data_IF_449626893455
#
_entry.id   IF_449626893455
#
_cell.length_a   1.000
_cell.length_b   1.000
_cell.length_c   1.000
_cell.angle_alpha   90.00
_cell.angle_beta   90.00
_cell.angle_gamma   90.00
#
_symmetry.space_group_name_H-M   'P 1'
#
loop_
_entity.id
_entity.type
_entity.pdbx_description
1 polymer ?
#
# COMPACT_ATOMS: atom_id res chain seq x y z
N UNK A 1 27.06 3.84 -4.40
CA UNK A 1 26.73 4.64 -3.18
C UNK A 1 25.86 5.12 -2.62
N UNK A 2 25.27 5.98 -3.04
CA UNK A 2 23.86 6.61 -2.77
C UNK A 2 22.71 5.64 -2.00
N UNK A 3 22.39 4.31 -3.01
CA UNK A 3 21.60 3.48 -2.91
C UNK A 3 21.72 2.05 -1.42
N UNK A 4 22.88 2.13 -1.10
CA UNK A 4 23.15 1.83 0.04
C UNK A 4 23.50 2.34 1.54
N UNK A 5 23.05 4.01 0.79
CA UNK A 5 22.97 4.71 2.16
C UNK A 5 21.68 5.37 2.40
N UNK A 6 20.75 5.52 1.17
CA UNK A 6 19.39 5.27 1.56
C UNK A 6 19.10 3.88 2.16
N UNK A 7 19.51 3.03 1.93
CA UNK A 7 18.93 1.55 2.69
C UNK A 7 19.36 1.64 4.03
N UNK A 8 20.54 1.63 3.76
CA UNK A 8 21.10 2.29 5.53
C UNK A 8 19.83 3.37 6.21
N UNK A 9 19.78 4.38 5.70
CA UNK A 9 18.92 4.92 6.29
C UNK A 9 17.57 4.83 6.80
N UNK A 10 16.59 3.70 5.90
CA UNK A 10 15.36 2.96 5.61
C UNK A 10 15.37 2.00 7.35
N UNK A 11 16.73 1.43 7.26
CA UNK A 11 16.56 0.47 7.99
C UNK A 11 16.80 1.18 9.40
N UNK A 12 17.28 2.70 9.11
CA UNK A 12 17.67 2.76 11.07
C UNK A 12 16.56 3.38 11.19
N UNK A 13 15.58 3.74 10.21
CA UNK A 13 13.86 4.13 10.75
C UNK A 13 14.14 5.84 11.03
N UNK A 14 15.22 6.40 10.03
CA UNK A 14 15.64 7.99 10.27
C UNK A 14 13.97 8.16 10.01
N UNK A 15 13.63 9.77 10.88
CA UNK A 15 12.45 10.20 10.53
C UNK A 15 12.26 11.55 8.76
N UNK A 16 13.18 11.77 8.81
CA UNK A 16 13.02 12.17 7.47
C UNK A 16 14.07 11.83 6.64
N UNK A 17 14.00 11.33 5.35
CA UNK A 17 15.13 11.02 4.24
C UNK A 17 14.81 12.28 3.33
N UNK A 18 16.03 12.47 2.54
CA UNK A 18 16.17 13.68 1.81
C UNK A 18 16.82 12.93 0.24
N UNK A 19 16.11 12.37 -0.74
CA UNK A 19 16.63 11.75 -2.26
C UNK A 19 17.32 12.49 -2.99
N UNK A 20 18.80 13.37 -2.52
CA UNK A 20 18.79 13.96 -3.77
C UNK A 20 19.18 13.74 -5.13
N UNK A 21 19.28 12.58 -5.53
CA UNK A 21 19.71 12.18 -7.21
C UNK A 21 18.15 11.70 -7.61
N UNK A 22 17.54 12.71 -8.02
CA UNK A 22 16.37 12.58 -8.87
C UNK A 22 15.47 11.40 -9.40
N UNK A 23 16.71 10.60 -10.15
CA UNK A 23 16.45 9.21 -10.80
C UNK A 23 16.15 8.23 -9.41
N UNK A 24 17.05 8.38 -8.02
CA UNK A 24 16.80 7.00 -7.08
C UNK A 24 15.81 7.48 -6.41
N UNK A 25 14.82 8.83 -6.20
CA UNK A 25 13.96 9.70 -5.58
C UNK A 25 12.99 9.04 -6.20
N UNK A 26 12.51 9.42 -7.68
CA UNK A 26 11.28 9.03 -8.31
C UNK A 26 11.36 7.68 -8.28
N UNK A 27 12.18 7.05 -8.84
CA UNK A 27 12.24 5.05 -8.32
C UNK A 27 11.35 4.95 -7.07
N UNK A 28 11.69 5.53 -6.03
CA UNK A 28 11.57 5.20 -4.66
C UNK A 28 9.80 5.45 -4.75
N UNK A 29 9.87 6.91 -4.97
CA UNK A 29 8.54 7.50 -4.77
C UNK A 29 7.46 6.74 -5.66
N UNK A 30 7.65 6.18 -7.02
CA UNK A 30 7.13 5.34 -7.54
C UNK A 30 6.58 4.04 -7.05
N UNK A 31 7.77 3.27 -6.38
CA UNK A 31 7.62 2.14 -5.64
C UNK A 31 6.48 2.20 -4.39
N UNK A 32 6.94 3.18 -3.65
CA UNK A 32 5.51 3.60 -2.47
C UNK A 32 4.36 3.61 -2.89
N UNK A 33 4.54 4.70 -4.41
CA UNK A 33 2.77 4.83 -4.66
C UNK A 33 2.49 3.67 -5.57
N UNK A 34 3.09 2.28 -5.52
CA UNK A 34 2.80 1.22 -6.26
C UNK A 34 1.98 0.09 -5.11
N UNK A 35 2.49 0.55 -3.85
CA UNK A 35 2.58 0.20 -3.06
C UNK A 35 1.05 0.26 -2.27
N UNK A 36 1.10 1.36 -2.31
CA UNK A 36 0.01 2.38 -1.52
C UNK A 36 -1.30 2.66 -2.79
N UNK A 37 -1.46 1.93 -4.11
CA UNK A 37 -2.17 1.31 -4.66
C UNK A 37 -2.98 0.19 -4.74
N UNK A 38 -2.28 -0.67 -4.64
CA UNK A 38 -2.06 -2.20 -3.99
C UNK A 38 -3.14 -2.51 -3.24
N UNK A 39 -3.14 -1.68 -1.85
CA UNK A 39 -2.96 -1.59 -0.45
C UNK A 39 -4.87 -0.84 -0.36
N UNK A 40 -5.05 -0.04 -0.77
CA UNK A 40 -6.12 0.62 -1.25
C UNK A 40 -6.88 -0.07 -2.26
N UNK A 41 -6.66 -0.46 -3.77
CA UNK A 41 -7.54 -1.54 -4.75
C UNK A 41 -7.84 -2.37 -3.99
N UNK A 42 -7.01 -3.17 -2.95
CA UNK A 42 -7.39 -4.11 -1.82
C UNK A 42 -8.94 -4.16 -1.15
N UNK A 43 -8.39 -3.02 -0.46
CA UNK A 43 -9.26 -2.71 0.98
C UNK A 43 -10.73 -1.94 0.09
N UNK A 44 -10.92 -1.08 -1.06
CA UNK A 44 -12.23 -1.31 -2.06
C UNK A 44 -12.34 -2.68 -2.35
N UNK A 45 -11.57 -3.37 -3.31
CA UNK A 45 -11.95 -4.18 -3.56
C UNK A 45 -12.89 -5.81 -3.09
N UNK A 46 -12.13 -5.92 -2.04
CA UNK A 46 -12.71 -6.25 -0.61
C UNK A 46 -14.32 -5.82 -0.05
N UNK A 47 -14.31 -4.63 0.14
CA UNK A 47 -15.74 -3.82 0.78
C UNK A 47 -16.73 -4.13 -0.20
N UNK A 48 -16.19 -3.94 -1.43
CA UNK A 48 -17.25 -3.99 -2.92
C UNK A 48 -17.62 -5.54 -2.83
N UNK A 49 -16.88 -6.27 -2.61
CA UNK A 49 -17.40 -8.03 -2.58
C UNK A 49 -18.10 -8.53 -1.06
N UNK A 50 -17.63 -7.89 -0.15
CA UNK A 50 -18.73 -7.97 0.84
C UNK A 50 -20.01 -7.07 0.88
N UNK A 51 -20.33 -6.15 0.52
CA UNK A 51 -21.68 -5.30 -0.11
C UNK A 51 -22.41 -5.86 -0.98
N UNK A 52 -21.76 -6.58 -2.10
CA UNK A 52 -22.02 -7.25 -2.93
C UNK A 52 -22.88 -8.51 -2.78
N UNK A 53 -22.07 -9.37 -1.76
CA UNK A 53 -22.46 -10.67 -1.17
C UNK A 53 -24.15 -10.61 -0.21
N UNK A 54 -23.46 -9.51 0.84
CA UNK A 54 -24.50 -8.72 1.56
C UNK A 54 -26.04 -8.79 0.53
N UNK A 55 -25.71 -7.54 -0.28
CA UNK A 55 -27.45 -7.01 -0.95
C UNK A 55 -28.00 -7.63 -1.77
N UNK A 56 -27.10 -8.31 -2.67
CA UNK A 56 -27.20 -9.14 -4.41
C UNK A 56 -26.92 -10.64 -4.07
N UNK A 57 -27.36 -11.70 -2.84
CA UNK A 57 -26.63 -12.89 -2.31
C UNK A 57 -26.93 -13.85 -3.91
N UNK A 58 -28.03 -13.61 -4.88
CA UNK A 58 -28.45 -15.20 -5.79
C UNK A 58 -27.90 -14.53 -7.11
N UNK A 59 -28.14 -13.40 -7.73
CA UNK A 59 -27.96 -12.85 -9.16
C UNK A 59 -26.09 -12.12 -9.44
N UNK A 60 -25.74 -11.61 -8.36
CA UNK A 60 -24.22 -11.53 -8.39
C UNK A 60 -23.11 -12.17 -7.66
N UNK A 61 -23.28 -13.32 -6.83
CA UNK A 61 -22.38 -14.08 -6.95
C UNK A 61 -21.01 -13.93 -7.55
N UNK A 62 -20.69 -14.04 -8.86
CA UNK A 62 -20.10 -14.18 -10.06
C UNK A 62 -19.26 -12.76 -9.93
N UNK A 63 -19.53 -11.47 -9.52
CA UNK A 63 -19.07 -10.59 -9.38
C UNK A 63 -18.49 -9.99 -7.82
N UNK A 64 -19.22 -10.48 -6.80
CA UNK A 64 -18.62 -11.02 -5.79
C UNK A 64 -17.36 -11.71 -5.69
N UNK A 65 -17.25 -12.76 -6.25
CA UNK A 65 -16.07 -13.45 -6.30
C UNK A 65 -15.15 -13.04 -7.27
N UNK A 66 -15.29 -12.24 -8.49
CA UNK A 66 -14.70 -11.52 -8.73
C UNK A 66 -13.55 -10.01 -8.42
N UNK A 67 -14.31 -9.34 -7.71
CA UNK A 67 -13.83 -8.48 -6.51
C UNK A 67 -12.86 -9.15 -5.54
N UNK A 68 -13.58 -10.55 -4.74
CA UNK A 68 -13.02 -10.95 -3.85
C UNK A 68 -11.19 -11.35 -4.65
N UNK A 69 -10.97 -12.04 -5.89
CA UNK A 69 -10.44 -12.84 -6.33
C UNK A 69 -8.99 -11.66 -6.32
N UNK A 70 -9.55 -10.36 -7.06
CA UNK A 70 -8.92 -9.13 -7.03
C UNK A 70 -7.82 -8.28 -5.66
N UNK A 71 -8.72 -8.68 -4.98
CA UNK A 71 -8.31 -8.55 -3.23
C UNK A 71 -7.22 -9.77 -2.88
N UNK A 72 -7.68 -10.72 -2.78
CA UNK A 72 -6.72 -11.23 -2.63
C UNK A 72 -5.25 -11.52 -3.49
N UNK A 73 -5.17 -11.04 -4.90
CA UNK A 73 -4.42 -10.73 -5.85
C UNK A 73 -3.36 -9.37 -5.13
N UNK A 74 -4.15 -8.41 -5.19
CA UNK A 74 -3.29 -6.98 -4.61
C UNK A 74 -2.78 -7.19 -3.35
N UNK A 75 -3.24 -7.99 -2.37
CA UNK A 75 -3.14 -8.35 -0.79
C UNK A 75 -1.35 -9.23 -1.19
N UNK A 76 -1.85 -10.11 -1.97
CA UNK A 76 -0.76 -11.30 -2.61
C UNK A 76 0.82 -10.83 -2.74
N UNK A 77 0.53 -9.76 -4.08
CA UNK A 77 1.60 -9.17 -4.56
C UNK A 77 1.94 -7.98 -3.37
N UNK A 78 1.08 -7.52 -2.66
CA UNK A 78 1.69 -6.62 -1.27
C UNK A 78 2.23 -7.00 -0.54
N UNK A 79 1.87 -8.28 -0.37
CA UNK A 79 2.45 -9.11 1.05
C UNK A 79 3.90 -9.57 0.95
N UNK A 80 4.28 -10.32 -0.64
CA UNK A 80 5.44 -10.85 -0.93
C UNK A 80 6.65 -9.54 -1.23
N UNK A 81 5.80 -8.16 -2.02
CA UNK A 81 6.78 -7.21 -2.54
C UNK A 81 7.05 -6.24 -1.63
N UNK A 82 6.01 -6.23 -0.11
CA UNK A 82 6.30 -4.95 0.90
C UNK A 82 6.43 -5.50 2.38
N UNK A 83 6.41 -6.87 2.14
CA UNK A 83 6.34 -7.10 3.77
C UNK A 83 7.58 -7.17 4.34
N UNK A 84 8.88 -6.97 3.14
CA UNK A 84 10.61 -6.99 4.28
C UNK A 84 10.81 -5.57 3.66
N UNK A 85 10.21 -4.95 2.85
CA UNK A 85 10.73 -3.55 2.29
C UNK A 85 10.39 -2.66 3.55
N UNK A 86 11.31 -2.12 3.54
CA UNK A 86 11.31 -0.91 4.60
C UNK A 86 10.89 -0.07 4.79
N UNK A 87 10.41 0.69 2.88
CA UNK A 87 9.91 1.83 2.47
C UNK A 87 8.41 1.79 2.72
N UNK A 88 7.80 0.17 3.04
CA UNK A 88 6.67 0.52 3.61
C UNK A 88 6.19 1.61 4.75
N UNK A 89 6.83 1.63 5.63
CA UNK A 89 6.62 3.01 6.90
C UNK A 89 6.72 4.47 6.63
N UNK A 90 7.58 4.06 5.18
CA UNK A 90 7.76 6.02 4.57
C UNK A 90 6.32 5.96 4.12
N UNK A 91 6.14 7.53 3.27
CA UNK A 91 5.45 7.91 2.92
C UNK A 91 5.79 9.45 2.18
N UNK A 92 5.79 9.75 1.18
CA UNK A 92 6.56 10.90 0.25
C UNK A 92 5.93 12.24 0.95
N UNK A 93 6.47 13.22 1.33
CA UNK A 93 6.16 14.58 1.70
C UNK A 93 5.98 15.50 0.97
N UNK A 94 4.56 15.79 0.31
CA UNK A 94 4.59 16.59 -0.78
C UNK A 94 4.32 18.46 -0.13
N UNK A 95 4.06 18.24 1.19
CA UNK A 95 3.36 19.53 1.76
C UNK A 95 4.83 20.74 1.72
N UNK A 96 4.71 21.60 1.01
CA UNK A 96 5.57 22.85 1.37
C UNK A 96 5.87 23.35 2.43
N UNK A 97 4.77 23.30 3.15
CA UNK A 97 5.53 24.12 4.57
C UNK A 97 5.99 23.06 5.70
N UNK A 98 5.91 21.51 5.45
CA UNK A 98 6.81 20.64 5.85
C UNK A 98 8.01 20.50 5.05
N UNK A 99 7.80 20.71 4.07
CA UNK A 99 9.42 20.99 3.48
C UNK A 99 10.55 22.07 3.73
N UNK A 100 9.92 23.34 3.59
CA UNK A 100 10.24 24.34 4.31
C UNK A 100 11.12 23.92 5.50
N UNK A 101 10.70 23.58 6.56
CA UNK A 101 11.36 22.97 8.16
C UNK A 101 12.79 22.11 7.64
N UNK A 102 12.88 21.68 6.53
CA UNK A 102 13.95 20.33 6.39
C UNK A 102 14.64 21.72 5.34
N UNK A 103 16.15 21.45 5.81
CA UNK A 103 17.28 21.87 5.41
C UNK A 103 17.70 21.12 4.18
N UNK A 104 17.07 21.75 3.32
CA UNK A 104 17.13 21.12 1.40
C UNK A 104 18.95 21.85 1.35
N UNK A 105 19.66 20.50 0.74
CA UNK A 105 20.86 21.51 0.13
C UNK A 105 20.86 22.29 -0.74
N UNK A 106 21.50 23.21 -1.07
CA UNK A 106 21.30 24.59 -1.40
C UNK A 106 21.84 24.17 -3.24
N UNK A 107 20.86 23.92 -3.81
CA UNK A 107 21.27 23.33 -5.43
C UNK A 107 20.66 21.71 -5.99
N UNK A 108 20.11 21.57 -5.39
CA UNK A 108 19.36 20.28 -5.52
C UNK A 108 17.95 20.41 -6.02
N UNK A 109 17.64 19.77 -7.38
CA UNK A 109 17.11 19.80 -8.52
C UNK A 109 16.06 19.07 -8.04
N UNK A 110 14.72 19.76 -7.13
CA UNK A 110 13.80 18.54 -7.04
C UNK A 110 13.80 17.51 -5.93
N UNK A 111 14.41 17.37 -5.11
CA UNK A 111 14.72 15.99 -4.06
C UNK A 111 13.44 15.69 -3.25
N UNK A 112 13.05 14.23 -3.42
CA UNK A 112 11.78 13.31 -2.83
C UNK A 112 12.45 13.31 -1.67
N UNK A 113 11.18 13.91 -0.67
CA UNK A 113 11.47 13.84 0.79
C UNK A 113 10.42 12.96 1.33
N UNK A 114 11.20 11.66 1.64
CA UNK A 114 10.02 11.01 2.66
C UNK A 114 9.96 11.19 4.25
N UNK A 115 8.78 10.65 5.17
CA UNK A 115 8.29 10.93 5.84
C UNK A 115 8.19 9.60 6.58
N UNK A 116 9.20 8.90 7.52
CA UNK A 116 8.74 8.23 8.56
C UNK A 116 7.56 8.33 8.88
N UNK A 117 6.59 7.37 9.09
CA UNK A 117 4.86 7.39 9.34
C UNK A 117 5.02 6.41 10.38
N UNK A 118 5.58 5.46 10.27
CA UNK A 118 5.53 4.53 11.41
C UNK A 118 3.98 3.31 11.14
N UNK A 119 2.96 3.58 10.26
CA UNK A 119 1.84 3.20 10.60
C UNK A 119 1.26 1.89 10.36
N UNK A 120 2.11 0.85 10.83
CA UNK A 120 1.78 -0.37 10.71
C UNK A 120 0.10 -1.36 10.75
N UNK A 121 -0.49 -0.38 11.91
CA UNK A 121 -1.99 -1.15 11.23
C UNK A 121 -2.48 -0.91 10.63
N UNK A 122 -2.19 0.83 9.50
CA UNK A 122 -2.72 0.90 8.11
C UNK A 122 -2.47 -0.27 7.47
N UNK A 123 -1.18 -0.74 7.40
CA UNK A 123 -0.45 -2.18 6.68
C UNK A 123 -1.69 -3.42 6.87
N UNK A 124 -1.73 -3.93 8.35
CA UNK A 124 -2.69 -4.77 8.91
C UNK A 124 -4.74 -5.20 8.11
N UNK A 125 -4.64 -3.52 8.36
CA UNK A 125 -6.41 -3.30 7.60
C UNK A 125 -6.45 -4.17 6.53
N UNK A 126 -5.84 -4.35 5.40
CA UNK A 126 -6.32 -4.81 3.95
C UNK A 126 -6.00 -6.37 4.05
N UNK A 127 -5.32 -6.71 5.01
CA UNK A 127 -5.19 -8.13 4.99
C UNK A 127 -6.26 -8.45 5.48
N UNK A 128 -6.66 -7.86 6.96
CA UNK A 128 -7.98 -8.27 7.72
C UNK A 128 -9.16 -7.82 6.95
N UNK A 129 -9.46 -7.21 6.32
CA UNK A 129 -10.55 -7.05 5.28
C UNK A 129 -10.52 -8.02 3.93
N UNK A 130 -9.42 -8.29 3.48
CA UNK A 130 -9.37 -9.51 2.22
C UNK A 130 -9.81 -10.80 3.01
N UNK A 131 -9.18 -10.51 4.40
CA UNK A 131 -9.76 -12.32 5.07
C UNK A 131 -11.19 -12.63 5.06
N UNK A 132 -11.73 -11.14 5.82
CA UNK A 132 -12.96 -10.80 5.98
C UNK A 132 -14.42 -11.09 4.69
N UNK A 133 -13.39 -10.93 3.21
CA UNK A 133 -14.44 -10.82 2.00
C UNK A 133 -14.38 -12.55 1.71
N UNK A 134 -13.06 -12.87 1.83
CA UNK A 134 -13.01 -14.24 1.13
C UNK A 134 -13.55 -15.27 2.27
N UNK A 135 -14.09 -14.63 3.44
CA UNK A 135 -14.96 -16.00 4.06
C UNK A 135 -15.92 -15.80 3.75
N UNK A 136 -16.61 -14.42 3.42
CA UNK A 136 -17.98 -14.16 3.24
C UNK A 136 -18.32 -14.48 1.73
N UNK A 137 -17.61 -14.67 1.12
CA UNK A 137 -17.22 -15.19 -0.19
C UNK A 137 -17.33 -16.48 -0.66
N UNK A 138 -16.64 -17.39 0.38
CA UNK A 138 -16.58 -18.63 0.11
C UNK A 138 -18.25 -19.06 0.95
N UNK A 139 -18.62 -18.28 1.83
CA UNK A 139 -19.78 -18.77 2.53
C UNK A 139 -21.14 -18.98 1.44
N UNK A 140 -20.97 -17.32 1.06
CA UNK A 140 -22.18 -16.97 -0.29
C UNK A 140 -21.77 -18.33 -1.31
N UNK A 141 -20.81 -18.74 -2.02
CA UNK A 141 -20.22 -19.81 -2.81
C UNK A 141 -21.48 -21.06 -2.25
N UNK A 142 -20.25 -21.30 -0.99
CA UNK A 142 -20.92 -22.85 -0.71
C UNK A 142 -22.59 -22.80 -0.07
N UNK A 143 -23.44 -21.46 -0.05
CA UNK A 143 -24.76 -21.53 0.08
C UNK A 143 -25.37 -21.46 -1.44
N UNK A 144 -24.69 -21.16 -1.80
CA UNK A 144 -25.11 -21.45 -3.44
C UNK A 144 -25.09 -22.75 -4.40
N UNK A 145 -24.45 -23.69 -3.81
CA UNK A 145 -24.10 -25.04 -4.11
C UNK A 145 -24.56 -25.82 -3.36
N UNK A 146 -25.58 -25.25 -2.15
CA UNK A 146 -26.26 -26.64 -1.28
C UNK A 146 -27.38 -26.63 -1.50
#
# INVERSE_FOLDING_TARGET
>A
MFQSDLNKALFDKVRFIVIEPTRLGEETERWIAVGNCLHKTSLISSAASIAISLIWREKLTIYSASFCAVSIFCTGLYTVCWTCDPCVEYQVERKQRNLMKIPVPEGASSPVVLVHTGNRLATYSHRIMTALATSVCVWTVYRALK
#
